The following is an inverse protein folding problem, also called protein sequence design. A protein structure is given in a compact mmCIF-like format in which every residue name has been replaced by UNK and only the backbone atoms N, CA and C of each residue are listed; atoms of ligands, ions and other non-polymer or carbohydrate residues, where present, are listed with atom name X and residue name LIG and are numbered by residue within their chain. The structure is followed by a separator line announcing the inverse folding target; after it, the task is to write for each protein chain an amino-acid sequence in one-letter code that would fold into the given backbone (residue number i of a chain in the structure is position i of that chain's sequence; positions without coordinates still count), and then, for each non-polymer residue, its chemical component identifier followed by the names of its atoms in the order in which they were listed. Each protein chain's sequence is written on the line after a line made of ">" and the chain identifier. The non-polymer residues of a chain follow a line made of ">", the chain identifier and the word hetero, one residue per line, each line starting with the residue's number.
data_IF_169845235206
#
_entry.id   IF_169845235206
#
_cell.length_a   1.000
_cell.length_b   1.000
_cell.length_c   1.000
_cell.angle_alpha   90.00
_cell.angle_beta   90.00
_cell.angle_gamma   90.00
#
_symmetry.space_group_name_H-M   'P 1'
#
loop_
_entity.id
_entity.type
_entity.pdbx_description
1 polymer ?
#
# COMPACT_ATOMS: atom_id res chain seq x y z
N UNK A 1 10.09 24.11 -51.32
CA UNK A 1 9.15 24.90 -52.22
C UNK A 1 8.59 25.94 -50.86
N UNK A 2 9.57 27.65 -50.77
CA UNK A 2 8.62 28.15 -51.76
C UNK A 2 7.92 29.31 -50.66
N UNK A 3 7.91 30.28 -50.77
CA UNK A 3 8.60 32.05 -51.25
C UNK A 3 8.39 32.98 -49.30
N UNK A 4 8.87 33.85 -49.38
CA UNK A 4 9.85 34.72 -49.32
C UNK A 4 8.81 36.05 -49.87
N UNK A 5 9.13 36.93 -49.46
CA UNK A 5 8.86 38.38 -49.62
C UNK A 5 8.20 39.43 -48.78
N UNK A 6 8.84 40.20 -47.83
CA UNK A 6 9.76 41.43 -48.27
C UNK A 6 8.87 42.35 -48.65
N UNK A 7 8.93 43.96 -47.74
CA UNK A 7 9.08 45.20 -48.21
C UNK A 7 8.95 46.25 -46.95
N UNK A 8 9.75 46.44 -46.60
CA UNK A 8 10.22 47.85 -46.47
C UNK A 8 9.76 49.00 -46.54
N UNK A 9 10.22 49.81 -45.74
CA UNK A 9 10.59 51.42 -45.65
C UNK A 9 9.45 52.24 -45.20
N UNK A 10 9.30 53.56 -44.93
CA UNK A 10 9.42 55.25 -44.84
C UNK A 10 9.24 55.70 -43.42
N UNK A 11 10.55 56.10 -43.36
CA UNK A 11 11.15 57.78 -42.10
C UNK A 11 10.07 58.90 -42.76
N UNK A 12 10.35 59.52 -41.38
CA UNK A 12 9.68 60.95 -41.54
C UNK A 12 10.55 61.99 -40.46
N UNK A 13 11.04 62.32 -40.79
CA UNK A 13 11.94 63.38 -39.81
C UNK A 13 11.41 64.73 -39.97
N UNK A 14 10.64 65.43 -38.90
CA UNK A 14 10.89 67.15 -38.72
C UNK A 14 10.92 67.24 -37.44
N UNK A 15 12.06 68.35 -37.95
CA UNK A 15 12.99 69.09 -37.29
C UNK A 15 12.23 70.41 -36.33
N UNK A 16 12.69 71.03 -35.15
CA UNK A 16 12.64 72.34 -34.49
C UNK A 16 11.93 72.95 -34.34
N UNK A 17 11.58 73.15 -32.71
CA UNK A 17 12.11 74.52 -32.23
C UNK A 17 12.53 74.59 -30.95
N UNK A 18 13.47 75.70 -31.15
CA UNK A 18 14.02 75.98 -29.45
C UNK A 18 13.25 77.17 -28.95
N UNK A 19 12.87 77.20 -27.69
CA UNK A 19 12.61 78.58 -26.90
C UNK A 19 13.09 78.92 -25.38
N UNK A 20 14.40 80.13 -25.36
CA UNK A 20 15.03 79.98 -24.28
C UNK A 20 13.62 80.85 -22.91
N UNK A 21 13.60 81.03 -22.13
CA UNK A 21 13.55 81.86 -21.39
C UNK A 21 13.81 81.59 -19.97
N UNK A 22 14.20 82.35 -19.24
CA UNK A 22 14.93 82.99 -18.06
C UNK A 22 14.63 81.72 -16.68
N UNK A 23 15.67 82.00 -15.99
CA UNK A 23 15.92 81.70 -14.57
C UNK A 23 14.97 82.78 -13.77
N UNK A 24 14.08 81.62 -12.68
CA UNK A 24 13.87 82.47 -11.60
C UNK A 24 13.85 81.21 -10.29
N UNK A 25 14.80 81.49 -9.45
CA UNK A 25 15.58 80.82 -8.49
C UNK A 25 13.96 80.97 -7.45
N UNK A 26 13.44 79.50 -8.01
CA UNK A 26 12.31 79.25 -6.21
C UNK A 26 13.46 78.57 -5.13
N UNK A 27 13.15 78.18 -4.09
CA UNK A 27 13.48 77.71 -3.15
C UNK A 27 13.19 76.07 -2.71
N UNK A 28 13.35 75.64 -3.22
CA UNK A 28 12.88 73.79 -3.49
C UNK A 28 13.53 73.43 -2.14
N UNK A 29 12.75 73.83 -1.10
CA UNK A 29 12.54 72.76 0.06
C UNK A 29 12.58 70.97 -0.10
N UNK A 30 13.66 70.69 0.21
CA UNK A 30 13.92 68.68 -0.19
C UNK A 30 12.04 68.49 1.13
N UNK A 31 11.82 67.77 0.02
CA UNK A 31 10.65 67.03 0.77
C UNK A 31 11.18 65.95 1.43
N UNK A 32 10.85 66.94 2.80
CA UNK A 32 11.22 65.86 4.47
C UNK A 32 10.70 64.31 3.92
N UNK A 33 11.73 63.26 4.07
CA UNK A 33 11.60 62.32 4.02
C UNK A 33 10.45 62.07 4.78
N UNK A 34 9.42 61.23 4.27
CA UNK A 34 8.51 60.60 5.43
C UNK A 34 8.59 59.42 5.97
N UNK A 35 9.53 59.47 7.09
CA UNK A 35 9.51 58.40 8.11
C UNK A 35 8.78 57.31 7.39
N UNK A 36 9.53 56.27 6.68
CA UNK A 36 8.83 55.42 6.66
C UNK A 36 8.18 54.27 7.45
N UNK A 37 6.57 54.52 7.98
CA UNK A 37 6.31 54.01 9.14
C UNK A 37 6.95 52.36 8.88
N UNK A 38 7.46 51.84 9.79
CA UNK A 38 7.52 50.21 10.45
C UNK A 38 6.19 49.51 9.89
N UNK A 39 6.63 48.95 9.53
CA UNK A 39 5.08 47.67 9.24
C UNK A 39 4.70 47.37 10.43
N UNK A 40 3.92 47.03 11.26
CA UNK A 40 3.15 46.25 12.48
C UNK A 40 3.05 44.92 12.55
N UNK A 41 3.53 44.52 13.19
CA UNK A 41 3.31 42.90 12.80
C UNK A 41 2.84 42.36 14.44
N UNK A 42 2.16 40.93 14.36
CA UNK A 42 2.04 40.24 15.00
C UNK A 42 3.06 39.33 15.20
N UNK A 43 3.34 38.73 16.59
CA UNK A 43 4.30 37.67 16.67
C UNK A 43 3.71 36.24 17.19
N UNK A 44 4.37 34.93 17.04
CA UNK A 44 4.31 34.16 17.83
C UNK A 44 5.08 33.04 18.26
N UNK A 45 5.86 32.87 19.35
CA UNK A 45 6.74 32.30 19.62
C UNK A 45 6.83 30.45 19.18
N UNK A 46 7.98 30.03 18.21
CA UNK A 46 8.07 28.46 18.00
C UNK A 46 8.30 27.79 19.29
N UNK A 47 7.50 26.72 19.34
CA UNK A 47 7.42 25.80 20.24
C UNK A 47 8.07 24.23 19.40
N UNK A 48 8.25 23.57 20.35
CA UNK A 48 8.35 22.08 19.92
C UNK A 48 7.34 21.00 20.79
N UNK A 49 6.73 20.44 19.37
CA UNK A 49 6.04 19.82 19.88
C UNK A 49 5.80 18.31 19.38
N UNK A 50 5.48 17.18 20.34
CA UNK A 50 5.56 15.84 19.81
C UNK A 50 4.96 15.55 18.55
N UNK A 51 5.15 15.38 17.63
CA UNK A 51 4.39 15.14 15.84
C UNK A 51 4.76 13.67 15.49
N UNK A 52 3.44 13.11 15.44
CA UNK A 52 3.43 11.47 14.78
C UNK A 52 3.90 11.37 13.55
N UNK A 53 5.23 10.16 13.09
CA UNK A 53 5.59 10.62 11.73
C UNK A 53 4.86 8.95 11.10
N UNK A 54 3.70 9.83 10.18
CA UNK A 54 2.84 9.17 9.49
C UNK A 54 3.12 8.84 8.30
N UNK A 55 3.27 7.78 7.99
CA UNK A 55 3.76 7.61 6.28
C UNK A 55 2.44 6.53 6.17
N UNK A 56 1.63 6.73 4.62
CA UNK A 56 0.67 6.38 3.86
C UNK A 56 1.88 5.24 2.84
N UNK A 57 1.37 4.09 2.54
CA UNK A 57 1.55 2.93 1.79
C UNK A 57 0.48 2.25 0.72
N UNK A 58 0.85 2.12 -0.46
CA UNK A 58 -0.62 1.19 -0.76
C UNK A 58 -0.08 0.32 -0.98
N UNK A 59 -1.07 -0.63 -0.66
CA UNK A 59 -1.49 -2.10 -0.92
C UNK A 59 -2.56 -2.71 -1.57
N UNK A 60 -2.62 -4.09 -1.90
CA UNK A 60 -4.01 -4.71 -2.23
C UNK A 60 -4.08 -5.76 -0.80
N UNK A 61 -5.57 -5.65 -0.68
CA UNK A 61 -6.40 -6.82 0.04
C UNK A 61 -6.21 -7.98 -0.71
N UNK A 62 -6.28 -9.02 0.21
CA UNK A 62 -5.67 -10.35 -0.23
C UNK A 62 -6.22 -11.60 0.98
N UNK A 63 -6.89 -12.64 0.40
CA UNK A 63 -7.29 -13.25 1.54
C UNK A 63 -5.97 -13.81 2.17
N UNK A 64 -6.26 -14.15 3.25
CA UNK A 64 -4.88 -14.63 4.33
C UNK A 64 -4.61 -15.53 3.75
N UNK A 65 -5.41 -17.39 3.28
CA UNK A 65 -4.91 -18.12 2.53
C UNK A 65 -5.21 -17.86 1.58
N UNK A 66 -4.90 -18.61 0.12
CA UNK A 66 -5.48 -18.51 -0.85
C UNK A 66 -4.92 -20.45 -1.60
N UNK A 67 -5.81 -21.27 -1.68
CA UNK A 67 -5.75 -22.68 -1.98
C UNK A 67 -6.35 -22.42 -3.75
N UNK A 68 -5.69 -23.32 -4.29
CA UNK A 68 -5.98 -23.83 -5.91
C UNK A 68 -6.23 -25.03 -6.10
N UNK A 69 -8.02 -25.41 -5.92
CA UNK A 69 -7.79 -26.63 -6.08
C UNK A 69 -8.13 -27.44 -7.56
N UNK A 70 -7.19 -28.76 -7.74
CA UNK A 70 -6.99 -28.78 -8.71
C UNK A 70 -6.48 -30.62 -8.65
N UNK A 71 -6.82 -31.16 -9.73
CA UNK A 71 -6.69 -32.53 -9.65
C UNK A 71 -5.39 -32.65 -10.07
N UNK A 72 -4.07 -33.44 -9.39
CA UNK A 72 -2.91 -33.89 -10.05
C UNK A 72 -2.53 -34.32 -11.40
N UNK A 73 -3.52 -34.92 -11.80
CA UNK A 73 -3.25 -35.39 -13.35
C UNK A 73 -4.35 -35.26 -14.37
N UNK A 74 -4.47 -34.81 -15.34
CA UNK A 74 -5.48 -34.62 -16.28
C UNK A 74 -6.88 -35.35 -16.28
N UNK A 75 -7.79 -35.40 -16.28
CA UNK A 75 -9.30 -35.81 -16.27
C UNK A 75 -10.66 -34.94 -16.07
N UNK A 76 -11.26 -35.90 -17.02
CA UNK A 76 -12.79 -35.05 -17.30
C UNK A 76 -13.46 -34.73 -15.59
N UNK A 77 -13.68 -33.34 -15.46
CA UNK A 77 -14.34 -33.17 -14.40
C UNK A 77 -15.98 -33.45 -14.57
N UNK A 78 -16.94 -34.87 -14.21
CA UNK A 78 -18.12 -35.01 -13.95
C UNK A 78 -19.22 -33.90 -13.33
N UNK A 79 -18.62 -33.27 -11.87
CA UNK A 79 -19.38 -32.31 -11.55
C UNK A 79 -18.60 -31.36 -10.69
N UNK A 80 -19.44 -30.21 -10.66
CA UNK A 80 -18.56 -29.02 -9.75
C UNK A 80 -20.03 -28.80 -8.78
N UNK A 81 -19.70 -28.65 -7.26
CA UNK A 81 -20.43 -28.46 -6.25
C UNK A 81 -20.63 -26.89 -5.86
N UNK A 82 -20.05 -26.51 -5.66
CA UNK A 82 -19.57 -24.87 -5.39
C UNK A 82 -19.26 -24.34 -6.51
N UNK A 83 -20.04 -22.88 -6.28
CA UNK A 83 -20.04 -22.00 -7.32
C UNK A 83 -19.39 -20.66 -6.74
N UNK A 84 -18.89 -19.56 -7.49
CA UNK A 84 -18.24 -18.21 -6.98
C UNK A 84 -19.09 -17.37 -6.33
N UNK A 85 -18.38 -17.28 -4.97
CA UNK A 85 -19.75 -16.83 -4.38
C UNK A 85 -19.75 -17.71 -2.54
N UNK A 86 -19.99 -19.31 -2.54
CA UNK A 86 -20.42 -20.14 -1.42
C UNK A 86 -19.68 -20.34 -0.92
N UNK A 87 -19.81 -19.97 0.41
CA UNK A 87 -18.92 -20.99 1.92
C UNK A 87 -18.86 -21.92 1.49
N UNK A 88 -17.21 -22.23 1.84
CA UNK A 88 -16.93 -23.75 1.66
C UNK A 88 -16.18 -23.91 3.40
N UNK A 89 -16.01 -25.79 3.42
CA UNK A 89 -15.52 -25.55 4.79
C UNK A 89 -14.73 -26.78 4.58
N UNK A 90 -13.99 -26.64 5.18
CA UNK A 90 -12.49 -27.78 5.19
C UNK A 90 -13.20 -29.68 5.14
N UNK A 91 -12.69 -30.09 3.77
CA UNK A 91 -13.29 -31.39 4.34
C UNK A 91 -14.71 -31.30 2.66
N UNK A 92 -14.54 -30.38 3.06
CA UNK A 92 -16.10 -30.04 1.92
C UNK A 92 -15.70 -30.25 0.46
N UNK A 93 -16.64 -31.89 -0.04
CA UNK A 93 -16.48 -31.89 -1.66
C UNK A 93 -16.43 -30.67 -2.78
N UNK A 94 -15.77 -30.30 -3.51
CA UNK A 94 -16.21 -29.29 -4.60
C UNK A 94 -16.26 -29.92 -5.62
N UNK A 95 -15.18 -30.77 -5.70
CA UNK A 95 -15.02 -30.96 -7.42
C UNK A 95 -15.28 -33.07 -7.76
N UNK A 96 -15.87 -33.42 -8.72
CA UNK A 96 -16.06 -34.78 -8.68
C UNK A 96 -15.18 -35.26 -10.01
N UNK A 97 -14.22 -36.13 -10.25
CA UNK A 97 -13.61 -36.13 -11.24
C UNK A 97 -13.83 -37.81 -12.10
N UNK A 98 -13.95 -37.86 -13.26
CA UNK A 98 -14.15 -39.28 -14.00
C UNK A 98 -13.91 -40.68 -13.03
N UNK A 99 -14.51 -41.47 -12.61
CA UNK A 99 -14.56 -42.34 -11.75
C UNK A 99 -14.21 -43.42 -12.22
N UNK A 100 -13.95 -43.63 -13.87
CA UNK A 100 -13.87 -45.13 -14.23
C UNK A 100 -12.81 -45.23 -13.85
N UNK A 101 -11.42 -44.96 -14.01
CA UNK A 101 -9.94 -45.61 -13.12
C UNK A 101 -10.07 -46.21 -11.84
N UNK A 102 -10.18 -45.21 -11.13
CA UNK A 102 -11.05 -45.37 -9.22
C UNK A 102 -11.87 -46.79 -9.43
N UNK A 103 -12.97 -46.79 -9.96
CA UNK A 103 -13.96 -47.92 -10.07
C UNK A 103 -13.03 -49.39 -10.44
N UNK A 104 -12.21 -49.09 -11.75
CA UNK A 104 -11.58 -50.37 -12.18
C UNK A 104 -9.84 -51.00 -11.15
N UNK A 105 -9.81 -49.83 -10.78
CA UNK A 105 -8.43 -50.07 -9.42
C UNK A 105 -9.02 -50.63 -8.04
N UNK A 106 -10.24 -50.16 -7.83
CA UNK A 106 -11.25 -50.68 -6.67
C UNK A 106 -11.64 -52.16 -6.86
N UNK A 107 -12.53 -52.45 -8.02
CA UNK A 107 -11.97 -53.78 -8.39
C UNK A 107 -10.88 -54.95 -8.42
N UNK A 108 -9.38 -54.45 -8.53
CA UNK A 108 -8.74 -54.77 -8.96
C UNK A 108 -7.93 -55.39 -7.68
N UNK A 109 -8.32 -54.25 -6.06
CA UNK A 109 -7.76 -54.24 -5.20
C UNK A 109 -8.51 -55.60 -4.20
N UNK A 110 -9.88 -55.47 -4.55
CA UNK A 110 -10.87 -56.32 -4.30
C UNK A 110 -10.63 -57.30 -4.45
N UNK A 111 -10.53 -57.83 -5.82
CA UNK A 111 -9.63 -59.75 -6.44
C UNK A 111 -8.16 -59.77 -5.13
N UNK A 112 -7.32 -59.28 -5.88
CA UNK A 112 -5.83 -59.17 -4.66
C UNK A 112 -6.01 -59.29 -3.37
N UNK A 113 -7.08 -58.62 -2.52
CA UNK A 113 -7.59 -58.79 -1.32
C UNK A 113 -8.17 -60.13 -0.58
N UNK A 114 -9.17 -60.48 -1.75
CA UNK A 114 -9.15 -62.20 -1.71
C UNK A 114 -8.25 -63.15 -1.89
N UNK A 115 -7.62 -62.61 -2.85
CA UNK A 115 -6.18 -63.77 -2.86
C UNK A 115 -4.88 -63.94 -1.86
N UNK A 116 -5.08 -62.74 -0.96
CA UNK A 116 -4.41 -62.17 -0.47
C UNK A 116 -4.92 -62.74 1.50
N UNK A 117 -6.22 -63.05 1.42
CA UNK A 117 -7.14 -63.73 2.80
C UNK A 117 -6.90 -65.41 2.19
N UNK A 118 -6.61 -65.51 1.26
CA UNK A 118 -6.26 -67.50 0.60
C UNK A 118 -5.04 -67.35 1.01
N UNK A 119 -4.27 -66.61 0.45
CA UNK A 119 -2.59 -66.99 0.99
C UNK A 119 -2.83 -66.62 2.60
N UNK A 120 -3.32 -66.14 3.10
CA UNK A 120 -2.53 -66.18 4.52
C UNK A 120 -3.64 -66.81 5.37
N UNK A 121 -4.76 -67.73 5.11
CA UNK A 121 -5.06 -69.04 5.82
C UNK A 121 -3.82 -70.24 5.68
N UNK A 122 -3.38 -70.45 3.91
CA UNK A 122 -2.75 -71.04 3.63
C UNK A 122 -1.33 -71.12 4.31
N UNK A 123 -1.06 -69.97 4.57
CA UNK A 123 0.38 -69.42 5.76
C UNK A 123 -0.35 -70.14 7.14
N UNK A 124 -1.20 -69.73 7.66
CA UNK A 124 -1.51 -70.14 8.77
C UNK A 124 -1.02 -71.89 9.55
N UNK A 125 -1.46 -72.73 8.13
CA UNK A 125 -1.48 -73.96 8.83
C UNK A 125 0.01 -74.47 7.85
N UNK A 126 0.93 -73.65 6.92
CA UNK A 126 1.62 -73.83 6.77
C UNK A 126 2.00 -74.49 5.41
N UNK A 127 0.84 -73.91 4.78
CA UNK A 127 0.80 -74.77 3.05
C UNK A 127 1.47 -73.56 2.17
N UNK A 128 1.85 -72.51 2.51
CA UNK A 128 2.94 -71.26 1.64
C UNK A 128 3.78 -71.05 2.51
N UNK A 129 4.93 -70.44 1.75
CA UNK A 129 6.12 -70.19 2.21
C UNK A 129 5.79 -68.78 2.69
N UNK A 130 6.94 -68.09 3.98
CA UNK A 130 6.31 -67.01 4.47
C UNK A 130 7.14 -65.61 3.32
N UNK A 131 7.91 -65.70 2.18
CA UNK A 131 8.21 -64.63 1.59
C UNK A 131 7.03 -64.91 0.17
N UNK A 132 6.13 -65.86 0.07
CA UNK A 132 4.86 -65.90 -0.85
C UNK A 132 4.04 -65.10 0.18
N UNK A 133 3.75 -65.37 1.39
CA UNK A 133 3.06 -64.55 2.06
C UNK A 133 3.22 -63.13 2.37
N UNK A 134 4.53 -62.57 2.47
CA UNK A 134 5.25 -61.32 2.62
C UNK A 134 5.15 -60.42 0.81
N UNK A 135 5.37 -61.45 -0.27
CA UNK A 135 4.96 -60.97 -1.25
C UNK A 135 3.47 -60.22 -1.75
N UNK A 136 2.88 -60.77 -1.44
CA UNK A 136 1.22 -60.74 -1.38
C UNK A 136 0.70 -59.69 -0.52
N UNK A 137 1.26 -60.27 0.62
CA UNK A 137 1.01 -58.39 1.15
C UNK A 137 1.27 -57.03 0.97
N UNK A 138 2.81 -57.64 0.19
CA UNK A 138 3.22 -56.01 -0.56
C UNK A 138 2.49 -55.40 -1.39
N UNK A 139 2.14 -56.59 -2.04
CA UNK A 139 1.43 -55.78 -3.44
C UNK A 139 -0.01 -55.50 -3.00
N UNK A 140 -1.17 -55.76 -1.88
CA UNK A 140 -1.74 -55.39 -1.21
C UNK A 140 -1.50 -54.18 -0.67
N UNK A 141 -0.79 -54.14 -0.03
CA UNK A 141 -0.09 -52.47 0.34
C UNK A 141 0.52 -51.74 -0.62
N UNK A 142 0.85 -51.67 -1.97
CA UNK A 142 1.01 -50.93 -2.48
C UNK A 142 -0.32 -50.41 -3.73
N UNK A 143 -0.82 -51.94 -3.72
CA UNK A 143 -2.73 -51.37 -4.92
C UNK A 143 -3.49 -50.45 -3.20
N UNK A 144 -3.39 -50.29 -2.13
CA UNK A 144 -3.91 -49.47 -1.34
C UNK A 144 -3.30 -48.31 -1.69
N UNK A 145 -2.26 -47.75 -1.64
CA UNK A 145 -1.81 -46.51 -1.77
C UNK A 145 -1.87 -46.46 -3.02
N UNK A 146 -1.59 -46.58 -4.23
CA UNK A 146 -2.26 -46.24 -5.23
C UNK A 146 -3.46 -45.59 -5.99
N UNK A 147 -4.67 -46.87 -4.88
CA UNK A 147 -6.09 -46.38 -4.34
C UNK A 147 -6.43 -45.29 -4.12
N UNK A 148 -5.64 -44.81 -2.95
CA UNK A 148 -5.46 -43.91 -2.12
C UNK A 148 -5.21 -42.67 -2.97
N UNK A 149 -3.98 -42.49 -3.53
CA UNK A 149 -4.03 -40.72 -4.45
C UNK A 149 -4.95 -41.09 -5.32
N UNK A 150 -5.38 -42.06 -5.91
CA UNK A 150 -6.24 -41.73 -7.24
C UNK A 150 -7.74 -41.70 -6.81
N UNK A 151 -7.84 -41.76 -5.02
CA UNK A 151 -9.23 -41.29 -4.71
C UNK A 151 -9.19 -39.49 -4.45
N UNK A 152 -7.81 -39.02 -3.56
CA UNK A 152 -7.78 -37.63 -3.51
C UNK A 152 -7.40 -37.03 -5.17
N UNK A 153 -7.17 -37.49 -6.67
CA UNK A 153 -7.76 -37.14 -7.21
C UNK A 153 -8.69 -36.91 -7.87
N UNK A 154 -9.36 -37.94 -7.57
CA UNK A 154 -11.12 -38.32 -8.25
C UNK A 154 -12.14 -37.34 -7.50
N UNK A 155 -12.21 -36.92 -5.83
CA UNK A 155 -12.95 -36.30 -5.00
C UNK A 155 -11.98 -34.86 -4.75
N UNK A 156 -12.30 -33.73 -5.52
CA UNK A 156 -11.18 -32.79 -4.70
C UNK A 156 -12.01 -32.09 -3.66
N UNK A 157 -11.64 -31.62 -2.62
CA UNK A 157 -12.26 -31.23 -1.18
C UNK A 157 -11.50 -30.02 -1.05
N UNK A 158 -12.07 -29.26 -0.25
CA UNK A 158 -11.40 -27.76 0.44
C UNK A 158 -10.57 -27.99 1.51
N UNK A 159 -9.36 -27.69 1.31
CA UNK A 159 -8.06 -28.15 2.91
C UNK A 159 -7.99 -26.90 3.55
N UNK A 160 -9.45 -25.81 3.20
CA UNK A 160 -9.59 -24.47 4.72
C UNK A 160 -10.89 -23.84 4.41
N UNK A 161 -11.28 -23.75 5.50
CA UNK A 161 -12.16 -22.32 5.62
C UNK A 161 -12.33 -21.28 4.91
N UNK A 162 -13.41 -21.29 4.16
CA UNK A 162 -13.21 -19.81 2.76
C UNK A 162 -14.78 -19.75 2.10
N UNK A 163 -14.31 -18.80 0.93
CA UNK A 163 -14.88 -18.27 0.30
C UNK A 163 -14.62 -18.89 -1.19
N UNK A 164 -15.28 -18.90 -2.16
CA UNK A 164 -15.00 -19.64 -3.50
C UNK A 164 -14.63 -18.70 -4.12
N UNK A 165 -13.48 -18.09 -5.19
CA UNK A 165 -13.48 -16.83 -5.54
C UNK A 165 -13.06 -16.66 -7.22
N UNK A 166 -12.77 -18.03 -7.47
CA UNK A 166 -12.88 -18.03 -9.12
C UNK A 166 -13.24 -19.88 -9.62
N UNK A 167 -13.72 -19.84 -10.53
CA UNK A 167 -14.52 -21.12 -10.92
C UNK A 167 -13.74 -21.15 -12.70
N UNK A 168 -13.24 -22.01 -13.02
CA UNK A 168 -12.75 -22.17 -14.58
C UNK A 168 -13.08 -22.82 -15.22
N UNK A 169 -14.01 -23.70 -15.19
CA UNK A 169 -14.17 -24.89 -15.60
C UNK A 169 -15.84 -24.97 -15.25
N UNK A 170 -16.29 -26.03 -16.51
CA UNK A 170 -17.62 -26.35 -16.68
C UNK A 170 -18.26 -27.83 -16.43
N UNK A 171 -18.70 -28.36 -15.64
CA UNK A 171 -19.43 -29.89 -16.31
C UNK A 171 -19.08 -30.48 -17.33
N UNK A 172 -18.26 -31.16 -17.56
CA UNK A 172 -18.07 -31.87 -18.76
C UNK A 172 -16.67 -31.71 -19.26
N UNK A 173 -16.18 -30.42 -18.56
CA UNK A 173 -14.88 -30.26 -19.24
C UNK A 173 -13.63 -31.15 -19.21
N UNK A 174 -12.65 -30.99 -19.99
CA UNK A 174 -11.42 -31.72 -19.58
C UNK A 174 -10.30 -31.08 -18.82
N UNK A 175 -9.77 -31.16 -17.44
CA UNK A 175 -8.67 -30.25 -16.95
C UNK A 175 -7.40 -30.17 -17.91
N UNK A 176 -7.37 -28.99 -17.72
CA UNK A 176 -6.07 -28.56 -18.89
C UNK A 176 -4.96 -27.95 -18.09
N UNK A 177 -4.65 -27.63 -16.66
CA UNK A 177 -3.60 -27.42 -16.21
C UNK A 177 -4.34 -26.16 -15.16
N UNK A 178 -5.06 -25.52 -15.44
CA UNK A 178 -5.45 -24.34 -14.26
C UNK A 178 -6.44 -24.73 -13.50
N UNK A 179 -6.73 -24.20 -11.84
CA UNK A 179 -6.91 -24.66 -11.14
C UNK A 179 -8.82 -24.41 -11.34
N UNK A 180 -9.49 -25.40 -10.97
CA UNK A 180 -10.53 -25.87 -11.53
C UNK A 180 -11.82 -24.57 -10.61
N UNK A 181 -11.14 -24.78 -9.39
CA UNK A 181 -11.86 -23.52 -8.34
C UNK A 181 -10.73 -23.08 -7.65
N UNK A 182 -11.06 -21.49 -6.98
CA UNK A 182 -10.01 -21.20 -6.12
C UNK A 182 -10.23 -20.93 -5.07
N UNK A 183 -10.21 -21.21 -3.89
CA UNK A 183 -10.58 -20.92 -2.00
C UNK A 183 -9.72 -19.62 -1.44
N UNK A 184 -10.63 -19.08 -0.91
CA UNK A 184 -9.58 -18.20 0.26
C UNK A 184 -10.37 -17.73 0.91
N UNK A 185 -9.70 -17.88 2.57
CA UNK A 185 -10.05 -17.22 3.44
C UNK A 185 -10.00 -15.76 3.12
N UNK A 186 -11.54 -15.12 3.71
CA UNK A 186 -11.54 -13.90 3.67
C UNK A 186 -11.76 -13.03 4.65
N UNK A 187 -11.81 -14.13 5.89
CA UNK A 187 -11.81 -13.59 7.45
C UNK A 187 -10.80 -14.11 8.33
N UNK A 188 -10.07 -13.68 8.58
CA UNK A 188 -9.27 -12.27 8.12
C UNK A 188 -9.01 -12.17 7.26
N UNK A 189 -8.35 -10.79 6.38
CA UNK A 189 -7.72 -10.82 5.10
C UNK A 189 -6.13 -10.05 5.56
N UNK A 190 -5.63 -9.85 4.79
CA UNK A 190 -3.99 -9.39 4.65
C UNK A 190 -3.66 -8.42 3.62
N UNK A 191 -2.41 -7.74 3.48
CA UNK A 191 -2.20 -6.78 3.28
C UNK A 191 -0.59 -6.66 3.28
N UNK A 192 -0.12 -6.75 2.14
CA UNK A 192 1.16 -6.91 2.53
C UNK A 192 1.84 -4.90 1.86
N UNK A 193 2.95 -4.13 2.49
CA UNK A 193 3.00 -2.67 2.27
C UNK A 193 4.43 -3.15 2.41
N UNK A 194 5.61 -2.02 1.48
CA UNK A 194 6.86 -1.99 1.04
C UNK A 194 7.47 -1.07 2.14
N UNK A 195 8.24 -1.37 3.36
CA UNK A 195 8.12 -0.33 4.09
C UNK A 195 10.21 0.11 4.01
N UNK A 196 10.52 1.75 3.97
CA UNK A 196 11.95 1.85 3.72
C UNK A 196 12.32 1.05 4.60
N UNK A 197 13.60 0.54 4.81
CA UNK A 197 14.92 -0.11 5.25
C UNK A 197 15.28 1.04 6.68
N UNK A 198 15.08 2.62 6.18
CA UNK A 198 15.44 3.67 7.53
C UNK A 198 14.46 3.31 8.40
N UNK A 199 13.09 2.45 8.62
CA UNK A 199 12.00 2.44 9.33
C UNK A 199 12.21 1.08 10.04
N UNK A 200 13.01 0.35 9.79
CA UNK A 200 13.08 -1.53 10.45
C UNK A 200 13.14 -1.45 11.52
N UNK A 201 13.82 -0.33 12.42
CA UNK A 201 14.18 -0.71 13.80
C UNK A 201 13.10 -0.07 14.63
N UNK A 202 11.75 1.27 13.91
CA UNK A 202 10.95 1.05 14.45
C UNK A 202 9.17 0.55 14.17
N UNK A 203 9.32 -0.06 13.22
CA UNK A 203 8.25 -1.42 13.05
C UNK A 203 8.65 -2.32 13.98
N UNK A 204 7.27 -2.90 14.81
CA UNK A 204 6.92 -4.17 15.69
C UNK A 204 5.94 -4.56 15.07
N UNK A 205 6.22 -5.72 15.61
CA UNK A 205 4.66 -6.59 15.38
C UNK A 205 3.88 -6.51 16.47
N UNK A 206 2.61 -6.57 15.73
CA UNK A 206 1.47 -6.09 16.67
C UNK A 206 1.02 -4.47 16.79
N UNK A 207 1.76 -3.54 15.66
CA UNK A 207 1.78 -2.28 15.96
C UNK A 207 0.04 -2.18 15.16
N UNK A 208 -0.59 -0.73 15.54
CA UNK A 208 -1.41 -0.80 14.85
C UNK A 208 -1.31 -0.21 14.02
N UNK A 209 -2.45 -0.25 12.40
CA UNK A 209 -2.29 0.60 11.26
C UNK A 209 -3.64 1.33 10.64
N UNK A 210 -3.60 2.09 10.23
CA UNK A 210 -5.13 2.50 9.68
C UNK A 210 -5.10 2.08 8.31
N UNK A 211 -6.29 1.40 7.53
CA UNK A 211 -6.55 0.97 6.22
C UNK A 211 -7.64 2.27 5.89
N UNK A 212 -7.36 2.20 5.01
CA UNK A 212 -8.99 3.78 4.42
C UNK A 212 -8.76 2.90 2.34
N UNK A 213 -9.85 2.88 2.38
CA UNK A 213 -10.40 2.26 1.11
C UNK A 213 -11.23 3.64 0.19
N UNK A 214 -11.18 3.27 -0.59
CA UNK A 214 -11.79 4.68 -1.27
C UNK A 214 -13.36 3.89 -1.78
N UNK A 215 -13.50 2.31 -1.94
CA UNK A 215 -14.94 1.60 -1.93
C UNK A 215 -15.45 2.00 -0.51
N UNK A 216 -14.76 2.87 0.50
CA UNK A 216 -15.77 3.14 1.79
C UNK A 216 -15.38 4.59 2.20
N UNK A 217 -15.50 5.54 1.83
CA UNK A 217 -15.00 6.86 1.98
C UNK A 217 -15.91 7.36 3.58
N UNK A 218 -14.78 7.52 4.20
CA UNK A 218 -15.13 8.20 5.19
C UNK A 218 -14.67 6.34 6.75
N UNK A 219 -14.76 5.68 6.29
CA UNK A 219 -14.63 4.45 6.70
C UNK A 219 -12.97 4.15 7.46
N UNK A 220 -12.76 3.78 8.18
CA UNK A 220 -11.18 3.69 9.38
C UNK A 220 -11.27 2.19 9.17
N UNK A 221 -10.28 1.10 8.71
CA UNK A 221 -10.15 0.17 9.35
C UNK A 221 -8.86 -0.04 10.06
N UNK A 222 -8.65 -1.14 11.13
CA UNK A 222 -7.82 -1.27 11.79
C UNK A 222 -6.76 -2.42 11.45
N UNK A 223 -5.67 -2.81 11.29
CA UNK A 223 -5.02 -3.65 10.68
C UNK A 223 -4.08 -3.63 11.65
N UNK A 224 -3.17 -4.87 11.90
CA UNK A 224 -2.24 -4.94 12.98
C UNK A 224 -1.16 -5.42 12.15
N UNK A 225 0.13 -5.13 12.74
CA UNK A 225 1.22 -6.12 12.15
C UNK A 225 1.21 -7.15 12.17
N UNK A 226 1.80 -8.21 11.18
CA UNK A 226 1.59 -9.69 11.65
C UNK A 226 2.67 -10.52 11.62
N UNK A 227 3.77 -10.24 10.34
CA UNK A 227 4.81 -10.69 9.88
C UNK A 227 5.75 -9.43 9.55
N UNK A 228 7.34 -9.16 9.71
CA UNK A 228 7.82 -8.12 9.51
C UNK A 228 9.02 -9.42 8.87
N UNK A 229 9.27 -9.24 7.32
CA UNK A 229 10.09 -9.75 6.69
C UNK A 229 11.53 -9.77 6.94
N UNK A 230 12.28 -10.62 7.48
CA UNK A 230 13.81 -10.45 7.83
C UNK A 230 14.39 -10.03 6.87
N UNK A 231 14.33 -9.87 5.25
CA UNK A 231 14.93 -9.47 3.91
C UNK A 231 14.41 -8.05 3.40
N UNK A 232 15.61 -6.75 3.50
CA UNK A 232 15.62 -6.14 2.60
C UNK A 232 15.77 -6.56 0.88
N UNK A 233 14.50 -5.63 0.10
CA UNK A 233 15.10 -6.26 -1.52
C UNK A 233 16.14 -4.44 -1.81
N UNK A 234 17.50 -5.63 -2.31
CA UNK A 234 18.40 -4.44 -2.33
C UNK A 234 18.32 -3.47 -3.92
N UNK A 235 17.14 -3.86 -4.71
CA UNK A 235 16.59 -2.78 -5.61
C UNK A 235 15.94 -1.41 -5.30
N UNK A 236 14.93 -1.39 -3.95
CA UNK A 236 13.80 -0.56 -3.65
C UNK A 236 14.28 0.02 -2.47
N UNK A 237 15.20 -0.90 -1.62
CA UNK A 237 16.00 -0.69 -0.17
C UNK A 237 14.70 -0.72 0.99
N UNK A 238 13.30 -1.30 0.24
CA UNK A 238 12.31 -1.67 1.19
C UNK A 238 12.12 -2.76 1.76
N UNK A 239 11.87 -3.46 3.39
CA UNK A 239 10.88 -4.84 3.53
C UNK A 239 9.75 -4.49 3.53
N UNK A 240 9.13 -5.98 3.01
CA UNK A 240 7.63 -5.94 3.00
C UNK A 240 7.28 -6.47 4.79
N UNK A 241 6.36 -5.50 4.99
CA UNK A 241 5.67 -5.77 6.31
C UNK A 241 3.82 -6.32 5.89
N UNK A 242 3.67 -7.48 6.28
CA UNK A 242 2.32 -8.01 6.55
C UNK A 242 1.52 -7.63 7.34
N UNK A 243 0.06 -7.07 7.07
CA UNK A 243 -0.84 -7.01 7.65
C UNK A 243 -1.86 -7.40 7.63
N UNK A 244 -2.66 -7.75 9.07
CA UNK A 244 -4.00 -8.43 9.01
C UNK A 244 -4.94 -8.17 9.54
N UNK A 245 -5.71 -7.82 8.71
CA UNK A 245 -7.11 -7.10 9.04
C UNK A 245 -8.45 -8.39 10.04
N UNK A 246 -9.24 -7.95 10.68
CA UNK A 246 -10.52 -8.48 10.90
C UNK A 246 -11.58 -7.80 9.77
N UNK A 247 -12.08 -9.23 9.30
CA UNK A 247 -12.83 -9.12 8.08
C UNK A 247 -14.96 -9.92 8.60
N UNK A 248 -14.75 -9.59 9.55
CA UNK A 248 -15.93 -10.30 10.09
C UNK A 248 -17.41 -10.10 9.28
N UNK A 249 -17.60 -8.67 9.17
CA UNK A 249 -18.70 -7.95 8.17
C UNK A 249 -18.30 -8.27 6.35
N UNK A 250 -17.07 -8.74 6.01
CA UNK A 250 -16.89 -9.31 4.99
C UNK A 250 -17.01 -7.92 3.72
N UNK A 251 -16.97 -6.89 4.63
CA UNK A 251 -17.02 -5.54 3.31
C UNK A 251 -15.52 -5.90 2.71
N UNK A 252 -14.13 -5.74 3.31
CA UNK A 252 -12.99 -6.09 2.88
C UNK A 252 -12.82 -7.26 1.86
N UNK A 253 -12.61 -7.17 0.63
CA UNK A 253 -12.92 -8.33 -0.43
C UNK A 253 -11.45 -8.47 -1.32
N UNK A 254 -10.86 -9.81 -1.38
CA UNK A 254 -9.65 -9.78 -1.99
C UNK A 254 -9.24 -8.94 -2.95
N UNK A 255 -8.24 -8.43 -3.86
CA UNK A 255 -8.35 -6.95 -4.80
C UNK A 255 -8.46 -6.04 -4.49
N UNK A 256 -9.26 -5.57 -3.95
CA UNK A 256 -9.46 -4.08 -3.36
C UNK A 256 -8.13 -3.30 -2.93
N UNK A 257 -8.30 -1.94 -3.27
CA UNK A 257 -6.25 -0.77 -3.17
C UNK A 257 -7.00 -0.68 -1.92
N UNK A 258 -6.13 -0.47 -0.91
CA UNK A 258 -6.24 0.35 0.35
C UNK A 258 -5.08 1.17 0.49
N UNK A 259 -5.18 1.78 0.98
CA UNK A 259 -4.36 3.09 1.73
C UNK A 259 -4.20 2.38 3.18
N UNK A 260 -2.62 1.91 3.40
CA UNK A 260 -2.54 1.81 4.82
C UNK A 260 -1.53 2.83 5.69
N UNK A 261 -2.15 3.54 6.17
CA UNK A 261 -1.02 4.41 7.48
C UNK A 261 -0.54 4.09 8.53
N UNK A 262 0.98 4.16 8.53
CA UNK A 262 1.41 3.88 9.85
C UNK A 262 2.27 5.14 10.95
N UNK A 263 1.82 4.71 12.10
CA UNK A 263 2.85 5.30 12.75
C UNK A 263 4.35 5.10 12.74
N UNK A 264 4.99 5.98 12.45
CA UNK A 264 7.11 5.15 12.51
C UNK A 264 7.52 5.89 13.82
N UNK A 265 6.62 6.45 14.92
CA UNK A 265 7.03 6.69 15.91
C UNK A 265 6.77 8.15 16.00
N UNK A 266 7.43 8.87 16.71
CA UNK A 266 6.76 10.51 17.46
C UNK A 266 8.82 11.37 17.42
N UNK A 267 8.78 11.92 16.88
CA UNK A 267 9.55 13.07 16.96
C UNK A 267 9.25 14.39 17.32
N UNK A 268 9.68 15.13 17.96
CA UNK A 268 9.59 16.73 18.61
C UNK A 268 10.12 17.61 17.52
N UNK A 269 9.24 18.45 16.95
CA UNK A 269 9.40 19.00 15.42
C UNK A 269 8.96 20.48 15.98
N UNK A 270 9.21 21.64 15.03
CA UNK A 270 8.47 22.70 15.35
C UNK A 270 7.73 22.98 14.56
N UNK A 271 6.68 23.20 15.48
CA UNK A 271 5.34 23.53 14.64
C UNK A 271 4.76 25.08 14.37
N UNK A 272 4.18 25.19 13.32
CA UNK A 272 3.49 26.87 13.04
C UNK A 272 2.57 26.92 12.22
N UNK A 273 1.97 28.55 12.34
CA UNK A 273 0.32 28.12 12.45
C UNK A 273 0.55 28.26 10.48
N UNK A 274 -0.13 27.81 10.05
CA UNK A 274 -0.24 27.59 8.66
C UNK A 274 -0.30 29.67 7.80
N UNK A 275 -0.86 30.30 8.56
CA UNK A 275 -0.67 31.78 8.45
C UNK A 275 0.51 32.66 8.10
N UNK A 276 1.49 31.68 8.96
CA UNK A 276 2.60 32.20 8.98
C UNK A 276 3.56 31.45 7.69
N UNK A 277 3.53 31.09 7.10
CA UNK A 277 3.85 30.56 5.78
C UNK A 277 3.92 31.44 4.92
N UNK A 278 4.91 31.68 4.31
CA UNK A 278 4.67 32.78 3.02
C UNK A 278 5.40 32.01 1.64
N UNK A 279 4.44 31.90 0.50
CA UNK A 279 4.64 31.69 -0.80
C UNK A 279 5.69 32.30 -1.59
N UNK A 280 7.04 32.26 -2.29
CA UNK A 280 7.60 33.29 -2.87
C UNK A 280 6.98 33.05 -4.63
N UNK A 281 6.35 34.44 -5.00
CA UNK A 281 5.78 34.21 -6.56
C UNK A 281 6.93 33.79 -7.28
N UNK A 282 6.68 32.67 -7.84
CA UNK A 282 7.75 31.80 -9.21
C UNK A 282 8.28 30.90 -8.58
N UNK A 283 8.30 30.94 -7.07
CA UNK A 283 9.20 29.33 -6.88
C UNK A 283 8.09 28.64 -5.98
N UNK A 284 8.37 27.47 -6.13
CA UNK A 284 8.03 26.04 -5.22
C UNK A 284 7.86 26.43 -3.58
N UNK A 285 9.19 27.34 -3.15
CA UNK A 285 9.64 27.33 -2.26
C UNK A 285 8.23 27.91 -0.87
N UNK A 286 8.69 27.38 0.03
CA UNK A 286 8.37 27.92 1.36
C UNK A 286 9.08 28.88 2.38
N UNK A 287 8.39 30.03 3.25
CA UNK A 287 9.52 30.58 3.91
C UNK A 287 8.43 31.38 5.12
N UNK A 288 9.35 31.30 5.98
CA UNK A 288 8.48 32.34 7.42
C UNK A 288 9.42 33.31 7.56
N UNK A 289 8.80 34.64 8.17
CA UNK A 289 9.62 35.60 8.57
C UNK A 289 10.07 35.83 10.02
N UNK A 290 11.33 35.29 10.54
CA UNK A 290 11.68 35.51 11.74
C UNK A 290 11.79 36.82 12.06
N UNK A 291 11.68 36.89 13.82
CA UNK A 291 11.93 38.50 13.61
C UNK A 291 12.69 38.14 14.98
N UNK A 292 14.11 39.06 14.61
CA UNK A 292 15.57 39.45 15.89
C UNK A 292 15.85 40.90 15.30
N UNK A 293 15.89 40.87 16.99
CA UNK A 293 16.46 42.62 17.06
C UNK A 293 16.12 43.85 16.45
N UNK A 294 14.49 43.68 16.56
CA UNK A 294 13.19 44.78 15.45
C UNK A 294 13.67 44.39 13.95
N UNK A 295 14.26 43.36 13.64
CA UNK A 295 14.12 43.05 11.82
C UNK A 295 13.49 42.00 11.82
N UNK A 296 13.27 41.77 10.41
CA UNK A 296 12.64 40.38 10.35
C UNK A 296 13.26 39.68 9.52
N UNK A 297 13.85 38.37 9.33
CA UNK A 297 14.76 37.99 8.41
C UNK A 297 13.58 36.88 7.67
N UNK A 298 13.92 36.56 6.37
CA UNK A 298 13.12 35.76 5.50
C UNK A 298 13.54 34.57 5.33
N UNK A 299 13.46 33.12 6.25
CA UNK A 299 13.95 32.11 6.30
C UNK A 299 13.50 31.06 5.46
N UNK A 300 14.11 30.57 4.76
CA UNK A 300 13.53 28.92 3.74
C UNK A 300 13.06 28.14 4.70
N UNK A 301 12.06 27.60 4.10
CA UNK A 301 11.51 26.22 5.76
C UNK A 301 11.42 25.16 4.96
N UNK A 302 11.57 23.98 5.18
CA UNK A 302 10.81 22.53 4.95
C UNK A 302 9.61 22.25 5.40
N UNK A 303 8.97 22.09 5.11
CA UNK A 303 7.28 21.66 5.50
C UNK A 303 7.21 20.26 5.51
N UNK A 304 6.96 19.87 6.83
CA UNK A 304 6.19 18.40 6.98
C UNK A 304 4.69 17.93 7.10
N UNK A 305 4.42 17.02 8.13
CA UNK A 305 2.50 17.17 8.00
C UNK A 305 1.86 18.80 8.27
N UNK A 306 0.91 18.41 7.41
CA UNK A 306 0.00 19.41 8.04
C UNK A 306 -1.36 18.52 9.07
N UNK A 307 -1.20 19.75 10.28
CA UNK A 307 -2.16 19.07 11.65
C UNK A 307 -2.86 20.63 11.39
N UNK A 308 -4.13 20.38 10.83
CA UNK A 308 -5.40 21.21 11.05
C UNK A 308 -4.87 22.60 10.32
N UNK A 309 -4.70 23.33 10.72
CA UNK A 309 -4.70 24.87 10.93
C UNK A 309 -2.55 25.38 10.99
N UNK A 310 -2.07 24.32 11.21
CA UNK A 310 -0.58 24.02 11.73
C UNK A 310 0.33 23.61 10.43
N UNK A 311 1.15 23.58 10.87
CA UNK A 311 2.33 23.22 10.14
C UNK A 311 3.70 22.67 10.68
N UNK A 312 4.07 21.37 10.56
CA UNK A 312 5.41 20.69 10.90
C UNK A 312 6.59 20.97 10.29
N UNK A 313 7.42 22.14 10.98
CA UNK A 313 8.98 22.03 10.09
C UNK A 313 10.22 21.54 10.12
N UNK A 314 10.25 20.78 9.36
CA UNK A 314 11.17 19.89 9.19
C UNK A 314 12.33 20.46 9.41
N UNK A 315 12.83 21.38 8.75
CA UNK A 315 14.00 22.73 9.02
C UNK A 315 13.76 24.15 8.66
N UNK A 316 14.77 24.93 9.45
CA UNK A 316 14.41 26.20 8.74
C UNK A 316 14.46 26.66 9.90
N UNK A 317 13.95 27.10 10.95
CA UNK A 317 13.60 27.60 12.15
C UNK A 317 13.87 26.94 13.12
N UNK A 318 14.65 27.60 14.19
CA UNK A 318 14.87 27.14 15.63
C UNK A 318 13.73 26.99 16.55
N UNK A 319 13.80 26.14 17.71
CA UNK A 319 13.03 26.51 19.17
C UNK A 319 13.16 27.62 19.46
N UNK A 320 11.89 28.08 20.29
CA UNK A 320 12.06 29.69 20.77
C UNK A 320 12.41 30.50 19.81
N UNK A 321 12.18 30.92 18.61
CA UNK A 321 12.41 31.91 17.80
C UNK A 321 10.69 32.38 17.43
N UNK A 322 10.83 33.48 17.31
CA UNK A 322 9.64 34.79 17.38
C UNK A 322 9.53 34.86 15.78
N UNK A 323 8.01 34.16 15.29
CA UNK A 323 7.46 34.19 14.17
C UNK A 323 6.86 35.43 13.81
N UNK A 324 6.68 35.79 12.38
CA UNK A 324 5.69 36.77 12.20
C UNK A 324 4.11 36.07 11.55
N UNK A 325 3.17 36.57 12.69
CA UNK A 325 1.89 35.55 11.97
C UNK A 325 0.94 36.56 11.76
N UNK A 326 1.15 37.66 11.71
CA UNK A 326 0.24 38.85 10.68
C UNK A 326 0.99 39.81 10.44
N UNK A 327 0.95 40.40 9.30
CA UNK A 327 1.23 41.72 8.63
C UNK A 327 2.38 41.29 7.55
N UNK A 328 2.61 39.94 6.97
CA UNK A 328 3.50 39.80 6.24
C UNK A 328 3.44 40.29 4.70
N UNK A 329 2.65 40.88 4.35
CA UNK A 329 2.39 40.93 2.94
C UNK A 329 3.00 42.20 2.69
N UNK A 330 3.72 43.36 3.50
CA UNK A 330 3.88 44.22 3.53
C UNK A 330 5.98 44.21 3.98
N UNK A 331 6.31 42.87 4.05
CA UNK A 331 7.73 42.54 4.78
C UNK A 331 8.41 42.11 3.68
N UNK A 332 9.84 42.80 3.56
CA UNK A 332 10.94 42.40 3.02
C UNK A 332 12.02 41.78 4.36
N UNK A 333 12.75 40.66 2.86
CA UNK A 333 14.20 40.40 4.06
C UNK A 333 14.99 41.55 4.44
N UNK A 334 15.30 41.44 5.97
CA UNK A 334 16.04 42.33 6.73
C UNK A 334 15.65 43.97 7.06
N UNK A 335 13.60 44.24 7.00
CA UNK A 335 12.89 44.83 7.33
C UNK A 335 13.00 45.37 8.95
N UNK A 336 13.26 46.69 8.67
CA UNK A 336 12.78 47.02 10.62
C UNK A 336 10.83 47.00 10.48
N UNK A 337 10.47 46.61 11.77
CA UNK A 337 9.17 45.82 11.57
C UNK A 337 9.22 46.47 13.46
N UNK A 338 7.38 46.78 13.73
CA UNK A 338 7.27 47.10 15.06
C UNK A 338 6.27 46.26 15.64
N UNK A 339 6.18 46.07 16.69
CA UNK A 339 5.62 44.60 17.47
C UNK A 339 4.00 45.10 17.69
N UNK A 340 3.14 44.73 17.14
CA UNK A 340 2.23 45.06 18.28
C UNK A 340 2.15 44.07 19.61
N UNK A 341 1.61 45.01 20.70
CA UNK A 341 1.74 44.60 22.01
C UNK A 341 0.26 43.33 21.75
#
# INVERSE_FOLDING_TARGET
>A
MKHLIFSAAACSLILFAACDSKKTSADAQAPEAMAAMKPLVELAEVEQEPVDQLQTYSATIVGEVKNNIAPASPARITRIYAEVGDRVRVGQRLVEMDKTSLNSQKMQLQNLETEFDRINELYAVGGVSQSEWESMKLQVEVMRATLGTLEENTILVSPINGVVTARNYDNGDLYSGQPVLVVQTIDPVKLTVNVSEQYYSKVQKGDEVSIELDAYPGETFTAKVSLIYPTVDAMTHTFPVELIVKNSDLKLRPGMFARATMNLGTENHVVVPDIAIVKRAGSGDRYVYVYENGRVNFCKVELGQRMGDRYELISGVPHGAKIVVSGQAKLSDGKEVEVKE
#
